data_IF_785240511080
#
_entry.id   IF_785240511080
#
_cell.length_a   1.000
_cell.length_b   1.000
_cell.length_c   1.000
_cell.angle_alpha   90.00
_cell.angle_beta   90.00
_cell.angle_gamma   90.00
#
_symmetry.space_group_name_H-M   'P 1'
#
loop_
_entity.id
_entity.type
_entity.pdbx_description
1 polymer ?
#
# COMPACT_ATOMS: atom_id res chain seq x y z
N UNK A 1 -3.51 2.77 -18.89
CA UNK A 1 -2.66 3.53 -18.26
C UNK A 1 -3.26 4.75 -18.14
N UNK A 2 -3.04 5.25 -17.10
CA UNK A 2 -2.80 6.07 -16.33
C UNK A 2 -2.54 7.50 -16.87
N UNK A 3 -3.19 8.66 -17.52
CA UNK A 3 -2.49 9.82 -17.88
C UNK A 3 -2.36 10.89 -16.85
N UNK A 4 -2.62 10.57 -15.74
CA UNK A 4 -2.44 11.96 -14.31
C UNK A 4 -2.28 11.16 -13.48
N UNK A 5 -0.51 11.69 -13.43
CA UNK A 5 0.44 11.85 -12.57
C UNK A 5 0.01 11.67 -11.37
N UNK A 6 -1.06 12.91 -11.03
CA UNK A 6 -1.93 12.80 -10.01
C UNK A 6 -2.83 11.66 -9.39
N UNK A 7 -3.11 10.79 -10.32
CA UNK A 7 -3.73 9.49 -9.75
C UNK A 7 -2.46 8.64 -9.07
N UNK A 8 -1.56 8.61 -9.80
CA UNK A 8 -0.83 7.49 -8.74
C UNK A 8 0.28 8.08 -7.75
N UNK A 9 0.12 9.64 -7.66
CA UNK A 9 0.14 10.59 -6.50
C UNK A 9 -0.95 9.94 -5.61
N UNK A 10 -1.87 9.84 -5.58
CA UNK A 10 -3.27 9.63 -3.92
C UNK A 10 -2.65 8.72 -4.49
N UNK A 11 -2.52 7.66 -5.30
CA UNK A 11 -1.93 5.77 -4.37
C UNK A 11 -1.39 6.14 -3.75
N UNK A 12 0.17 6.55 -4.12
CA UNK A 12 1.39 6.64 -2.78
C UNK A 12 0.82 7.41 -1.39
N UNK A 13 0.21 8.38 -1.42
CA UNK A 13 -0.89 9.06 -0.10
C UNK A 13 -1.08 7.92 0.80
N UNK A 14 -2.15 6.86 -0.48
CA UNK A 14 -2.19 6.00 0.75
C UNK A 14 -1.98 4.36 1.38
N UNK A 15 -0.55 4.54 0.26
CA UNK A 15 0.41 3.70 1.22
C UNK A 15 1.04 4.54 2.30
N UNK A 16 1.69 5.68 1.80
CA UNK A 16 1.81 6.13 3.14
C UNK A 16 1.12 6.52 4.53
N UNK A 17 -0.01 6.37 4.45
CA UNK A 17 -1.22 6.36 5.09
C UNK A 17 -1.73 5.26 5.90
N UNK A 18 -1.40 3.83 5.19
CA UNK A 18 -1.58 2.68 5.86
C UNK A 18 -0.30 2.59 6.84
N UNK A 19 0.70 2.73 6.37
CA UNK A 19 1.58 2.70 7.00
C UNK A 19 1.95 3.63 8.36
N UNK A 20 1.62 2.68 9.59
CA UNK A 20 0.94 2.90 10.69
C UNK A 20 2.38 3.88 11.35
N UNK A 21 2.04 4.80 12.47
CA UNK A 21 3.08 5.59 13.26
C UNK A 21 3.44 4.60 14.35
N UNK A 22 4.02 3.53 14.90
CA UNK A 22 4.33 3.23 15.64
C UNK A 22 5.20 3.77 17.35
N UNK A 23 5.81 4.54 16.81
CA UNK A 23 6.68 5.81 18.08
C UNK A 23 6.18 7.61 17.98
N UNK A 24 5.18 8.03 18.47
CA UNK A 24 4.73 9.14 18.39
C UNK A 24 5.31 10.17 18.88
N UNK A 25 6.37 9.88 19.85
CA UNK A 25 7.48 11.23 19.63
C UNK A 25 8.29 11.28 18.84
N UNK A 26 8.85 10.31 18.34
CA UNK A 26 10.14 10.38 17.00
C UNK A 26 9.35 10.55 16.20
N UNK A 27 8.17 9.97 15.85
CA UNK A 27 7.13 10.02 14.31
C UNK A 27 8.00 8.46 13.84
N UNK A 28 8.57 7.84 14.40
CA UNK A 28 9.00 6.23 13.93
C UNK A 28 7.70 5.59 12.95
N UNK A 29 7.79 4.94 12.02
CA UNK A 29 6.74 3.82 11.67
C UNK A 29 6.82 2.77 11.40
N UNK A 30 6.31 1.73 11.36
CA UNK A 30 6.04 0.13 11.14
C UNK A 30 7.10 -0.14 10.28
N UNK A 31 7.15 0.39 8.70
CA UNK A 31 7.98 0.25 7.86
C UNK A 31 9.01 1.27 7.64
N UNK A 32 10.01 0.89 6.99
CA UNK A 32 10.87 2.06 6.47
C UNK A 32 10.21 2.31 4.97
N UNK A 33 11.55 2.99 4.48
CA UNK A 33 10.78 3.90 2.98
C UNK A 33 11.09 2.58 1.80
N UNK A 34 11.43 1.79 2.19
CA UNK A 34 12.53 0.30 0.85
C UNK A 34 11.58 -0.12 1.01
N UNK A 35 11.17 -0.95 2.50
CA UNK A 35 9.74 -1.68 2.85
C UNK A 35 8.94 -1.12 2.03
N UNK A 36 7.84 0.29 2.84
CA UNK A 36 7.01 1.12 2.32
C UNK A 36 7.08 1.15 0.73
N UNK A 37 8.08 1.15 0.02
CA UNK A 37 8.34 1.34 -1.44
C UNK A 37 7.69 -0.15 -1.70
N UNK A 38 8.38 -1.01 -1.27
CA UNK A 38 8.13 -2.45 -1.94
C UNK A 38 7.07 -2.89 -1.91
N UNK A 39 6.12 -2.44 -0.66
CA UNK A 39 4.49 -2.59 -0.31
C UNK A 39 3.93 -2.36 -1.92
N UNK A 40 4.64 -0.85 -1.48
CA UNK A 40 3.50 -0.38 -3.15
C UNK A 40 3.71 -0.70 -3.94
N UNK A 41 4.65 -1.20 -4.23
CA UNK A 41 5.14 -1.82 -5.52
C UNK A 41 4.01 -3.14 -5.82
N UNK A 42 4.09 -3.73 -4.94
CA UNK A 42 2.69 -5.21 -4.57
C UNK A 42 1.35 -4.97 -4.77
N UNK A 43 1.17 -3.79 -4.26
CA UNK A 43 0.06 -3.40 -4.04
C UNK A 43 -0.73 -2.71 -5.33
N UNK A 44 -0.15 -1.91 -6.33
CA UNK A 44 -0.34 -1.52 -7.40
C UNK A 44 -0.23 -3.06 -8.73
N UNK A 45 0.52 -3.70 -8.30
CA UNK A 45 0.45 -4.82 -9.56
C UNK A 45 -0.78 -5.88 -9.19
N UNK A 46 -0.77 -5.92 -7.68
CA UNK A 46 -2.25 -6.77 -7.24
C UNK A 46 -3.31 -5.42 -7.76
N UNK A 47 -3.51 -4.58 -7.30
CA UNK A 47 -4.70 -3.66 -7.96
C UNK A 47 -4.97 -3.36 -9.37
N UNK A 48 -4.05 -3.82 -10.11
CA UNK A 48 -3.98 -3.22 -11.96
C UNK A 48 -4.38 -4.81 -11.99
N UNK A 49 -4.03 -6.05 -11.50
CA UNK A 49 -4.69 -7.81 -11.76
C UNK A 49 -6.33 -7.71 -11.35
N UNK A 50 -7.05 -7.22 -9.96
CA UNK A 50 -7.88 -7.21 -10.02
C UNK A 50 -9.31 -6.42 -10.95
N UNK A 51 -8.41 -5.01 -11.33
CA UNK A 51 -9.18 -3.98 -12.58
C UNK A 51 -9.22 -4.90 -13.84
N UNK A 52 -8.28 -5.40 -14.11
CA UNK A 52 -8.24 -6.35 -15.25
C UNK A 52 -9.34 -7.32 -14.97
N UNK A 53 -9.14 -8.01 -14.31
CA UNK A 53 -9.91 -9.39 -13.88
C UNK A 53 -11.11 -8.79 -13.88
N UNK A 54 -11.73 -7.37 -13.66
CA UNK A 54 -13.13 -6.62 -13.68
C UNK A 54 -13.78 -7.23 -12.46
N UNK A 55 -13.07 -6.83 -11.30
CA UNK A 55 -13.24 -7.05 -10.34
C UNK A 55 -14.60 -5.79 -9.73
N UNK A 56 -15.52 -6.10 -9.55
CA UNK A 56 -16.49 -4.56 -8.67
C UNK A 56 -15.85 -4.13 -7.57
N UNK A 57 -15.67 -2.65 -7.77
CA UNK A 57 -15.03 -2.25 -6.39
C UNK A 57 -15.95 -1.56 -6.21
N UNK A 58 -17.13 -1.91 -5.09
CA UNK A 58 -18.00 -1.39 -4.38
C UNK A 58 -18.05 -0.12 -3.44
N UNK A 59 -16.84 -0.23 -2.74
CA UNK A 59 -16.51 1.09 -2.05
C UNK A 59 -15.39 2.35 -3.14
N UNK A 60 -15.31 2.09 -4.32
CA UNK A 60 -14.87 3.16 -5.02
C UNK A 60 -12.95 1.99 -5.12
N UNK A 61 -12.78 2.63 -6.10
CA UNK A 61 -10.85 2.51 -6.68
C UNK A 61 -10.22 2.62 -5.07
N UNK A 62 -9.97 3.85 -4.63
CA UNK A 62 -9.15 4.31 -3.58
C UNK A 62 -9.25 3.50 -2.43
N UNK A 63 -10.59 2.63 -1.82
CA UNK A 63 -10.60 2.45 -0.59
C UNK A 63 -10.35 0.88 -1.06
N UNK A 64 -10.96 0.83 -2.27
CA UNK A 64 -9.94 -0.90 -2.99
C UNK A 64 -8.73 -1.43 -2.04
N UNK A 65 -7.50 -0.23 -2.75
CA UNK A 65 -7.02 -0.44 -3.12
C UNK A 65 -6.50 0.36 -1.43
N UNK A 66 -6.85 0.86 -0.41
CA UNK A 66 -6.08 0.95 0.71
C UNK A 66 -6.66 -0.20 1.42
N UNK A 67 -7.61 -1.14 0.93
CA UNK A 67 -7.73 -2.47 1.66
C UNK A 67 -6.82 -4.05 1.05
N UNK A 68 -6.10 -3.22 0.00
CA UNK A 68 -5.06 -4.33 -0.45
C UNK A 68 -3.52 -3.70 0.37
N UNK A 69 -3.49 -2.64 0.33
CA UNK A 69 -2.51 -2.53 0.89
C UNK A 69 -1.95 -2.65 2.67
N UNK A 70 -3.27 -2.74 3.49
CA UNK A 70 -3.79 -3.32 4.64
C UNK A 70 -2.98 -4.46 4.72
N UNK A 71 -3.64 -4.76 3.81
CA UNK A 71 -3.83 -6.29 4.06
C UNK A 71 -2.31 -7.27 3.75
N UNK A 72 -1.42 -6.39 2.75
CA UNK A 72 -0.20 -6.33 2.60
C UNK A 72 0.73 -6.33 4.34
N UNK A 73 0.13 -4.95 4.21
CA UNK A 73 1.15 -4.61 5.58
C UNK A 73 1.03 -5.41 6.88
N UNK A 74 -0.17 -5.91 7.51
CA UNK A 74 -0.76 -6.61 8.04
C UNK A 74 0.22 -8.20 7.52
N UNK A 75 0.11 -8.60 6.65
CA UNK A 75 0.73 -9.72 6.77
C UNK A 75 2.29 -9.37 6.09
N UNK A 76 3.21 -8.69 5.97
CA UNK A 76 4.67 -8.12 5.94
C UNK A 76 4.96 -8.15 7.30
N UNK A 77 3.85 -7.43 8.25
CA UNK A 77 4.85 -6.46 9.35
C UNK A 77 4.79 -8.10 10.81
N UNK A 78 3.87 -9.19 10.36
CA UNK A 78 4.81 -10.67 10.81
C UNK A 78 5.89 -11.45 10.07
N UNK A 79 6.16 -10.80 9.02
CA UNK A 79 7.18 -11.94 7.98
C UNK A 79 8.47 -11.38 8.76
N UNK A 80 9.46 -11.97 9.24
CA UNK A 80 10.74 -11.96 9.97
C UNK A 80 11.83 -11.70 8.59
N UNK A 81 11.25 -12.27 7.20
CA UNK A 81 12.67 -12.13 6.46
C UNK A 81 12.18 -10.68 5.43
N UNK A 82 11.07 -10.19 5.92
CA UNK A 82 10.88 -9.07 5.15
C UNK A 82 11.15 -7.96 5.72
N UNK A 83 10.65 -8.02 7.71
CA UNK A 83 11.39 -7.27 8.38
C UNK A 83 12.71 -6.88 8.87
N UNK A 84 13.15 -7.81 8.25
CA UNK A 84 15.23 -7.91 8.24
C UNK A 84 16.00 -7.15 6.86
N UNK A 85 15.24 -7.03 5.63
CA UNK A 85 15.42 -6.48 4.98
C UNK A 85 15.58 -4.65 5.05
#
# INVERSE_FOLDING_TARGET
FYSESKTIQELWKVVRQCNKIINHTTGDKAFDKDQELTIGLKAIKEFVMKIKCGVKMKKGKFAYFNGIVNNLMDKFYFDKEFMAI
#
